data_IF_419563254002
#
_entry.id   IF_419563254002
#
_cell.length_a   1.000
_cell.length_b   1.000
_cell.length_c   1.000
_cell.angle_alpha   90.00
_cell.angle_beta   90.00
_cell.angle_gamma   90.00
#
_symmetry.space_group_name_H-M   'P 1'
#
loop_
_entity.id
_entity.type
_entity.pdbx_description
1 polymer ?
#
# COMPACT_ATOMS: atom_id res chain seq x y z
N UNK A 1 -8.25 11.44 11.91
CA UNK A 1 -9.63 11.60 12.50
C UNK A 1 -9.80 10.57 13.48
N UNK A 2 -10.23 10.44 14.52
CA UNK A 2 -10.20 9.42 15.49
C UNK A 2 -11.65 8.53 14.99
N UNK A 3 -12.78 9.61 14.64
CA UNK A 3 -13.95 8.57 13.82
C UNK A 3 -13.60 7.74 12.52
N UNK A 4 -12.22 7.89 12.22
CA UNK A 4 -12.32 7.13 10.64
C UNK A 4 -11.46 5.92 11.47
N UNK A 5 -10.31 6.45 12.46
CA UNK A 5 -9.56 4.84 13.20
C UNK A 5 -11.09 3.92 13.58
N UNK A 6 -11.76 4.55 14.42
CA UNK A 6 -12.67 3.57 15.00
C UNK A 6 -13.33 3.03 14.40
N UNK A 7 -13.90 3.64 13.08
CA UNK A 7 -14.61 2.96 12.19
C UNK A 7 -13.39 2.13 11.74
N UNK A 8 -12.36 1.98 11.17
CA UNK A 8 -11.68 1.39 10.62
C UNK A 8 -11.52 -0.14 11.55
N UNK A 9 -11.45 0.19 12.90
CA UNK A 9 -11.39 -1.04 14.15
C UNK A 9 -12.28 -1.79 14.14
N UNK A 10 -13.53 -1.19 13.78
CA UNK A 10 -14.59 -1.57 14.16
C UNK A 10 -14.91 -2.31 12.34
N UNK A 11 -14.84 -2.25 11.31
CA UNK A 11 -14.90 -3.34 10.09
C UNK A 11 -14.10 -4.06 10.18
N UNK A 12 -13.09 -4.34 11.08
CA UNK A 12 -11.44 -4.94 11.39
C UNK A 12 -12.30 -6.19 12.26
N UNK A 13 -13.09 -5.81 12.60
CA UNK A 13 -13.70 -6.56 14.02
C UNK A 13 -12.72 -6.40 15.04
N UNK A 14 -12.00 -5.58 15.08
CA UNK A 14 -11.03 -5.31 16.58
C UNK A 14 -11.34 -5.01 17.66
N UNK A 15 -12.50 -4.32 17.55
CA UNK A 15 -13.37 -3.97 18.74
C UNK A 15 -14.33 -5.05 19.31
N UNK A 16 -14.65 -6.00 18.54
CA UNK A 16 -15.19 -7.51 19.03
C UNK A 16 -14.30 -8.27 20.03
N UNK A 17 -14.91 -8.85 21.42
CA UNK A 17 -14.23 -9.67 22.26
C UNK A 17 -14.67 -10.59 21.67
N UNK A 18 -15.70 -11.06 21.43
CA UNK A 18 -15.96 -12.74 20.28
C UNK A 18 -16.30 -12.41 19.12
N UNK A 19 -16.76 -13.88 18.43
CA UNK A 19 -17.12 -13.78 16.90
C UNK A 19 -15.59 -12.80 16.31
N UNK A 20 -14.53 -12.95 16.50
CA UNK A 20 -13.49 -12.30 15.60
C UNK A 20 -13.59 -12.69 14.40
N UNK A 21 -13.15 -12.03 13.15
CA UNK A 21 -13.12 -12.45 12.14
C UNK A 21 -11.97 -13.66 11.96
N UNK A 22 -11.92 -14.79 11.46
CA UNK A 22 -10.08 -15.68 11.34
C UNK A 22 -10.12 -14.90 9.80
N UNK A 23 -8.73 -14.19 10.29
CA UNK A 23 -7.42 -14.19 9.27
C UNK A 23 -6.98 -14.98 8.73
N UNK A 24 -6.97 -14.73 7.23
CA UNK A 24 -6.23 -15.96 6.45
C UNK A 24 -5.00 -15.31 5.33
N UNK A 25 -4.30 -16.15 4.94
CA UNK A 25 -3.69 -15.22 4.19
C UNK A 25 -3.23 -16.67 2.88
N UNK A 26 -2.66 -16.03 1.34
CA UNK A 26 -2.40 -16.96 0.50
C UNK A 26 -1.03 -17.61 0.47
N UNK A 27 -1.16 -19.02 0.58
CA UNK A 27 -0.31 -19.81 1.24
C UNK A 27 0.76 -19.77 -0.25
N UNK A 28 1.99 -19.24 0.07
CA UNK A 28 3.14 -18.76 -1.14
C UNK A 28 3.12 -17.55 -1.72
N UNK A 29 2.33 -16.77 -0.61
CA UNK A 29 1.59 -15.01 -0.98
C UNK A 29 1.42 -14.72 -2.54
N UNK A 30 0.94 -13.61 -1.97
CA UNK A 30 -0.04 -13.03 -3.17
C UNK A 30 0.36 -13.12 -4.63
N UNK A 31 1.92 -13.49 -4.79
CA UNK A 31 2.14 -13.77 -6.35
C UNK A 31 1.56 -14.96 -6.81
N UNK A 32 1.13 -15.83 -5.89
CA UNK A 32 0.17 -17.30 -6.26
C UNK A 32 -0.93 -16.96 -7.01
N UNK A 33 -1.58 -16.07 -6.32
CA UNK A 33 -3.17 -15.87 -7.11
C UNK A 33 -2.82 -15.02 -8.11
N UNK A 34 -2.06 -13.93 -7.90
CA UNK A 34 -1.72 -12.79 -9.30
C UNK A 34 -1.51 -14.16 -10.42
N UNK A 35 -0.22 -14.97 -10.20
CA UNK A 35 -0.39 -16.12 -11.43
C UNK A 35 -1.67 -16.46 -12.28
N UNK A 36 -2.05 -17.05 -11.68
CA UNK A 36 -3.70 -17.20 -11.81
C UNK A 36 -4.80 -16.31 -12.54
N UNK A 37 -4.74 -15.42 -11.68
CA UNK A 37 -5.34 -14.06 -12.26
C UNK A 37 -5.43 -13.86 -13.52
N UNK A 38 -4.03 -13.46 -14.00
CA UNK A 38 -3.30 -12.61 -15.15
C UNK A 38 -3.22 -13.97 -16.35
N UNK A 39 -3.13 -15.14 -15.86
CA UNK A 39 -3.30 -16.35 -16.97
C UNK A 39 -3.80 -15.91 -18.33
N UNK A 40 -5.30 -15.51 -18.48
CA UNK A 40 -6.53 -15.38 -19.65
C UNK A 40 -5.68 -14.44 -20.56
N UNK A 41 -4.83 -13.36 -19.69
CA UNK A 41 -4.53 -12.43 -20.43
C UNK A 41 -3.30 -11.19 -20.67
N UNK A 42 -2.28 -12.92 -20.36
CA UNK A 42 -0.91 -12.50 -20.00
C UNK A 42 -0.28 -11.45 -20.82
N UNK A 43 -0.82 -12.10 -22.56
CA UNK A 43 -0.44 -11.41 -23.49
C UNK A 43 -0.88 -10.05 -24.15
N UNK A 44 -1.62 -9.64 -23.18
CA UNK A 44 -1.87 -8.08 -23.22
C UNK A 44 -1.22 -7.26 -22.25
N UNK A 45 -0.42 -7.80 -21.17
CA UNK A 45 0.21 -7.22 -20.08
C UNK A 45 1.47 -6.87 -20.67
N UNK A 46 1.29 -5.48 -20.88
CA UNK A 46 2.68 -4.86 -21.15
C UNK A 46 3.33 -3.60 -19.75
N UNK A 47 4.85 -4.29 -19.70
CA UNK A 47 5.29 -4.01 -18.82
C UNK A 47 6.40 -2.90 -19.43
N UNK A 48 6.84 -2.06 -18.01
CA UNK A 48 7.85 -0.98 -18.53
C UNK A 48 6.89 0.33 -20.11
N UNK A 49 5.56 0.63 -19.70
CA UNK A 49 4.81 1.09 -20.41
C UNK A 49 4.31 2.10 -20.03
N UNK A 50 4.92 3.04 -19.36
CA UNK A 50 3.98 4.09 -18.35
C UNK A 50 3.16 4.67 -19.35
N UNK A 51 2.08 5.05 -18.78
CA UNK A 51 1.12 5.89 -19.21
C UNK A 51 1.09 7.33 -18.93
N UNK A 52 1.12 8.04 -19.67
CA UNK A 52 1.68 9.52 -19.29
C UNK A 52 0.60 10.74 -19.65
N UNK A 53 -0.50 10.34 -20.57
CA UNK A 53 -1.71 11.01 -20.55
C UNK A 53 -3.42 10.43 -21.26
N UNK A 54 -4.13 10.48 -20.19
CA UNK A 54 -5.13 10.23 -20.77
C UNK A 54 -6.54 10.92 -20.95
N UNK A 55 -7.17 10.78 -22.26
CA UNK A 55 -8.10 11.81 -22.50
C UNK A 55 -9.65 11.19 -22.64
N UNK A 56 -10.27 11.81 -22.14
CA UNK A 56 -11.98 11.36 -22.69
C UNK A 56 -12.13 12.04 -24.06
N UNK A 57 -13.15 11.14 -25.04
CA UNK A 57 -13.72 11.69 -25.97
C UNK A 57 -14.77 11.39 -26.18
N UNK A 58 -16.04 11.43 -27.10
CA UNK A 58 -17.09 11.34 -27.15
C UNK A 58 -17.39 9.99 -27.31
N UNK A 59 -16.56 8.47 -27.97
CA UNK A 59 -16.32 7.62 -28.14
C UNK A 59 -15.86 6.67 -27.54
N UNK A 60 -15.06 6.69 -26.31
CA UNK A 60 -13.97 6.53 -25.76
C UNK A 60 -12.57 7.03 -24.93
N UNK A 61 -11.45 6.55 -24.68
CA UNK A 61 -10.84 7.13 -23.75
C UNK A 61 -9.51 7.19 -24.74
N UNK A 62 -8.59 8.33 -24.89
CA UNK A 62 -7.16 8.02 -25.83
C UNK A 62 -6.08 8.05 -24.75
N UNK A 63 -5.32 7.20 -24.78
CA UNK A 63 -4.10 6.55 -23.75
C UNK A 63 -3.09 7.15 -24.63
N UNK A 64 -2.15 7.61 -24.17
CA UNK A 64 -0.61 8.04 -24.23
C UNK A 64 0.35 7.11 -23.76
N UNK A 65 1.22 6.69 -23.74
CA UNK A 65 2.52 6.28 -23.20
C UNK A 65 3.72 6.40 -23.45
N UNK A 66 4.79 7.03 -22.37
CA UNK A 66 6.10 7.69 -22.56
C UNK A 66 6.98 7.58 -23.57
N UNK A 67 6.62 6.30 -24.75
CA UNK A 67 7.15 6.11 -25.53
C UNK A 67 6.48 6.58 -26.65
N UNK A 68 5.57 7.86 -26.85
CA UNK A 68 5.04 8.57 -27.63
C UNK A 68 3.28 7.36 -28.53
N UNK A 69 3.73 6.11 -27.63
CA UNK A 69 2.50 5.70 -28.81
C UNK A 69 1.14 5.76 -28.08
N UNK A 70 0.14 5.62 -29.08
CA UNK A 70 -1.58 5.75 -28.73
C UNK A 70 -2.02 5.07 -28.70
N UNK A 71 -3.17 4.65 -27.73
CA UNK A 71 -4.53 3.57 -27.97
C UNK A 71 -5.36 4.10 -27.32
N UNK A 72 -6.43 3.51 -28.14
CA UNK A 72 -7.74 3.95 -27.99
C UNK A 72 -8.42 2.79 -27.02
N UNK A 73 -9.30 3.26 -26.01
CA UNK A 73 -9.98 1.98 -25.63
C UNK A 73 -11.53 2.73 -25.22
N UNK A 74 -12.71 1.73 -25.20
CA UNK A 74 -13.95 2.40 -24.87
C UNK A 74 -13.96 2.65 -23.58
N UNK A 75 -13.38 2.10 -22.23
CA UNK A 75 -13.36 2.36 -20.97
C UNK A 75 -11.60 2.47 -20.59
N UNK A 76 -11.42 2.98 -19.39
CA UNK A 76 -10.35 2.84 -18.76
C UNK A 76 -10.40 2.99 -16.83
N UNK A 77 -9.60 2.11 -16.70
CA UNK A 77 -9.65 1.98 -14.87
C UNK A 77 -8.37 2.14 -14.49
N UNK A 78 -8.05 3.34 -13.80
CA UNK A 78 -6.92 3.92 -13.08
C UNK A 78 -6.76 2.84 -11.91
N UNK A 79 -5.82 2.32 -11.43
CA UNK A 79 -5.50 1.28 -10.46
C UNK A 79 -3.99 1.66 -9.79
N UNK A 80 -3.62 3.05 -9.95
CA UNK A 80 -2.50 3.56 -9.26
C UNK A 80 -2.60 4.36 -8.30
N UNK A 81 -2.37 5.55 -7.43
CA UNK A 81 -2.66 6.29 -6.93
C UNK A 81 -3.06 7.75 -7.16
N UNK A 82 -4.00 8.24 -6.59
CA UNK A 82 -4.79 9.52 -6.63
C UNK A 82 -3.91 10.19 -7.25
N UNK A 83 -2.93 10.67 -6.78
CA UNK A 83 -1.73 11.80 -6.86
C UNK A 83 -0.81 11.66 -8.31
N UNK A 84 -0.83 10.09 -8.45
CA UNK A 84 -0.66 9.75 -9.95
C UNK A 84 -1.63 9.87 -10.99
N UNK A 85 -2.79 9.28 -10.33
CA UNK A 85 -3.76 9.42 -11.62
C UNK A 85 -4.49 11.43 -12.40
N UNK A 86 -4.17 11.92 -11.06
CA UNK A 86 -4.54 13.02 -11.55
C UNK A 86 -3.62 14.14 -12.86
N UNK A 87 -2.40 13.62 -12.47
CA UNK A 87 -1.39 14.40 -13.51
C UNK A 87 -1.85 13.84 -15.10
N UNK A 88 -2.25 12.28 -15.28
CA UNK A 88 -2.22 11.56 -16.27
C UNK A 88 -3.71 12.40 -16.99
N UNK A 89 -4.38 13.01 -16.08
CA UNK A 89 -5.65 13.54 -16.79
C UNK A 89 -5.49 14.54 -17.30
N UNK A 90 -5.61 14.85 -18.72
CA UNK A 90 -5.29 15.80 -19.70
C UNK A 90 -6.59 16.72 -19.48
N UNK A 91 -8.08 15.94 -19.54
CA UNK A 91 -9.74 16.90 -19.27
C UNK A 91 -9.69 16.61 -18.12
N UNK A 92 -9.38 16.99 -16.82
CA UNK A 92 -9.44 16.78 -15.62
C UNK A 92 -10.20 17.34 -15.64
N UNK A 93 -11.93 17.34 -14.99
CA UNK A 93 -12.67 18.30 -14.05
C UNK A 93 -12.19 18.67 -12.70
N UNK A 94 -13.41 20.13 -12.53
CA UNK A 94 -12.82 20.68 -10.99
C UNK A 94 -12.80 19.76 -10.18
N UNK A 95 -14.41 19.12 -9.69
CA UNK A 95 -14.08 17.99 -9.17
C UNK A 95 -13.49 16.96 -8.86
N UNK A 96 -12.93 16.58 -9.97
CA UNK A 96 -12.05 15.63 -10.16
C UNK A 96 -10.78 16.17 -9.47
N UNK A 97 -10.04 16.98 -9.38
CA UNK A 97 -9.32 17.58 -9.14
C UNK A 97 -9.36 18.20 -7.69
N UNK A 98 -10.35 18.69 -7.26
CA UNK A 98 -10.51 18.21 -5.58
C UNK A 98 -10.55 17.47 -5.06
N UNK A 99 -11.17 16.15 -5.55
CA UNK A 99 -11.30 14.72 -4.55
C UNK A 99 -10.08 14.24 -4.97
N UNK A 100 -9.41 14.08 -5.80
CA UNK A 100 -8.26 13.31 -6.16
C UNK A 100 -6.87 14.35 -5.71
N UNK A 101 -7.10 15.43 -5.63
CA UNK A 101 -5.71 16.33 -5.26
C UNK A 101 -5.93 16.51 -3.51
N UNK A 102 -7.17 16.01 -2.82
CA UNK A 102 -7.50 15.87 -1.39
C UNK A 102 -6.27 15.08 -0.47
N UNK A 103 -5.98 14.09 -1.52
CA UNK A 103 -5.41 12.37 -0.78
C UNK A 103 -4.13 12.74 -1.18
N UNK A 104 -3.54 13.61 -0.06
CA UNK A 104 -2.16 13.49 0.40
C UNK A 104 -1.44 12.42 0.53
N UNK A 105 -0.11 11.70 0.25
CA UNK A 105 0.53 10.69 0.35
C UNK A 105 2.06 11.15 1.14
N UNK A 106 2.22 10.21 1.77
CA UNK A 106 3.53 10.66 2.98
C UNK A 106 4.47 9.46 2.43
N UNK A 107 5.63 9.44 2.37
CA UNK A 107 6.50 8.92 2.04
C UNK A 107 7.39 7.92 3.14
N UNK A 108 7.37 7.00 3.00
CA UNK A 108 7.48 5.96 4.53
C UNK A 108 8.69 4.68 3.94
N UNK A 109 9.77 5.12 4.24
CA UNK A 109 10.94 4.10 3.62
C UNK A 109 10.55 3.03 4.41
N UNK A 110 10.59 1.92 3.87
CA UNK A 110 10.35 0.30 4.71
C UNK A 110 11.69 -0.72 4.35
N UNK A 111 12.13 -1.41 4.76
CA UNK A 111 12.63 -2.30 4.95
C UNK A 111 12.62 -3.86 5.18
N UNK A 112 13.11 -4.77 4.30
CA UNK A 112 12.76 -6.22 4.66
C UNK A 112 14.16 -6.34 4.96
N UNK A 113 14.13 -6.96 6.31
CA UNK A 113 15.32 -7.53 7.24
C UNK A 113 15.33 -8.76 7.69
N UNK A 114 16.28 -9.64 8.47
CA UNK A 114 16.05 -10.44 9.61
C UNK A 114 16.33 -9.80 10.83
N UNK A 115 16.82 -8.91 11.12
CA UNK A 115 17.19 -8.44 12.64
C UNK A 115 15.97 -8.39 13.56
N UNK A 116 16.02 -9.38 14.60
CA UNK A 116 14.89 -9.93 15.54
C UNK A 116 15.06 -8.76 16.13
N UNK A 117 16.10 -8.04 16.61
CA UNK A 117 15.86 -7.09 17.70
C UNK A 117 15.21 -6.15 17.95
N UNK A 118 14.52 -5.53 16.56
CA UNK A 118 13.58 -4.56 16.35
C UNK A 118 12.01 -5.16 17.10
N UNK A 119 12.12 -6.38 17.59
CA UNK A 119 11.12 -6.96 18.00
C UNK A 119 11.33 -6.79 19.68
N UNK A 120 9.79 -7.14 20.19
CA UNK A 120 9.93 -7.06 21.39
C UNK A 120 10.56 -7.91 22.10
N UNK A 121 11.66 -7.69 22.80
CA UNK A 121 12.47 -8.50 23.98
C UNK A 121 11.93 -9.56 24.52
N UNK A 122 10.33 -10.11 24.87
CA UNK A 122 9.95 -11.49 24.95
C UNK A 122 9.68 -11.95 23.81
N UNK A 123 9.96 -12.60 23.69
CA UNK A 123 9.27 -13.65 22.55
C UNK A 123 7.55 -13.85 22.30
N UNK A 124 7.03 -14.37 23.64
CA UNK A 124 5.64 -14.30 23.73
C UNK A 124 4.96 -12.88 23.73
N UNK A 125 5.66 -11.51 23.48
CA UNK A 125 4.80 -10.23 23.37
C UNK A 125 4.94 -10.18 21.79
N UNK A 126 5.64 -10.98 21.24
CA UNK A 126 5.81 -10.66 19.32
C UNK A 126 4.21 -11.27 18.78
N UNK A 127 3.72 -10.01 18.07
CA UNK A 127 2.76 -9.94 17.50
C UNK A 127 3.33 -10.06 15.65
N UNK A 128 1.96 -10.24 14.94
CA UNK A 128 2.19 -9.79 13.43
C UNK A 128 2.61 -8.60 13.13
N UNK A 129 2.13 -7.36 13.74
CA UNK A 129 1.93 -5.93 13.75
C UNK A 129 2.83 -5.32 15.13
N UNK A 130 3.96 -5.15 14.95
CA UNK A 130 4.43 -4.61 16.33
C UNK A 130 5.11 -3.23 16.57
N UNK A 131 4.17 -2.74 17.04
CA UNK A 131 4.32 -0.99 17.08
C UNK A 131 5.20 -0.49 18.08
N UNK A 132 6.01 0.42 17.44
CA UNK A 132 7.42 1.49 18.05
C UNK A 132 6.90 2.49 18.74
N UNK A 133 6.86 3.01 19.70
CA UNK A 133 6.83 4.15 20.41
C UNK A 133 8.12 5.19 20.36
N UNK A 134 8.94 5.78 19.71
CA UNK A 134 9.98 6.30 19.63
C UNK A 134 10.13 7.50 20.78
N UNK A 135 11.10 7.71 21.54
CA UNK A 135 11.41 8.64 22.63
C UNK A 135 11.07 10.10 22.21
N UNK A 136 11.61 10.54 20.89
CA UNK A 136 11.16 11.37 20.42
C UNK A 136 9.92 11.28 19.26
N UNK A 137 8.69 12.48 19.22
CA UNK A 137 8.38 12.13 18.17
C UNK A 137 8.78 12.99 16.29
N UNK A 138 8.56 12.01 15.59
CA UNK A 138 9.16 12.25 14.48
C UNK A 138 7.99 12.60 13.53
N UNK A 139 7.15 12.49 13.88
CA UNK A 139 5.82 12.54 13.13
C UNK A 139 5.24 11.23 12.03
N UNK A 140 6.20 10.32 12.19
CA UNK A 140 6.08 9.11 11.34
C UNK A 140 5.92 7.68 12.04
N UNK A 141 4.90 7.13 11.68
CA UNK A 141 4.69 6.10 12.27
C UNK A 141 5.72 4.80 12.15
N UNK A 142 6.49 4.06 13.59
CA UNK A 142 7.14 2.91 12.76
C UNK A 142 6.61 1.93 13.48
N UNK A 143 6.03 1.05 12.54
CA UNK A 143 5.63 -0.89 12.80
C UNK A 143 6.42 -1.54 12.08
N UNK A 144 6.67 -2.64 12.67
CA UNK A 144 7.36 -4.02 12.65
C UNK A 144 6.56 -4.93 12.12
N UNK A 145 6.40 -5.46 10.79
CA UNK A 145 5.54 -6.59 10.85
C UNK A 145 6.38 -7.91 10.99
N UNK A 146 5.80 -8.72 11.91
CA UNK A 146 6.80 -10.06 11.38
C UNK A 146 6.03 -11.18 10.66
N UNK A 147 7.10 -11.39 9.24
CA UNK A 147 5.90 -11.85 7.90
C UNK A 147 5.90 -13.50 8.57
N UNK A 148 6.72 -13.81 9.52
CA UNK A 148 6.52 -15.33 9.52
C UNK A 148 4.98 -15.79 10.18
N UNK A 149 4.66 -14.56 11.60
CA UNK A 149 3.51 -14.83 12.43
C UNK A 149 2.27 -14.20 11.08
N UNK A 150 2.37 -13.33 10.39
CA UNK A 150 1.70 -12.99 9.65
C UNK A 150 1.20 -13.71 8.50
N UNK A 151 2.00 -14.16 7.81
CA UNK A 151 2.25 -15.45 6.50
C UNK A 151 2.29 -16.74 6.94
N UNK A 152 2.55 -17.19 7.96
CA UNK A 152 2.82 -18.81 8.87
C UNK A 152 4.41 -19.13 7.74
N UNK A 153 4.97 -18.19 7.75
CA UNK A 153 5.95 -18.86 7.29
C UNK A 153 6.99 -19.92 7.88
N UNK A 154 7.20 -21.10 7.19
CA UNK A 154 8.04 -21.95 7.70
C UNK A 154 9.62 -21.61 7.34
N UNK A 155 10.29 -20.57 8.14
CA UNK A 155 11.25 -20.73 7.33
C UNK A 155 12.42 -20.59 8.72
N UNK A 156 13.71 -20.40 8.13
CA UNK A 156 14.96 -21.21 9.54
C UNK A 156 15.34 -19.82 10.35
N UNK A 157 14.57 -18.25 9.69
CA UNK A 157 15.07 -16.44 10.36
C UNK A 157 13.56 -16.33 10.61
N UNK A 158 13.55 -14.87 11.52
CA UNK A 158 12.35 -14.46 11.20
C UNK A 158 12.52 -13.27 9.89
N UNK A 159 11.42 -13.10 9.43
CA UNK A 159 11.50 -11.97 8.14
C UNK A 159 10.73 -10.93 8.95
N UNK A 160 11.00 -9.65 9.06
CA UNK A 160 10.37 -8.82 9.29
C UNK A 160 10.59 -7.21 8.50
N UNK A 161 9.41 -6.61 8.30
CA UNK A 161 9.48 -5.64 7.76
C UNK A 161 9.40 -4.63 8.10
N UNK A 162 10.02 -3.64 8.40
CA UNK A 162 9.79 -2.31 9.13
C UNK A 162 9.54 -0.67 8.45
N UNK A 163 8.79 -0.13 8.96
CA UNK A 163 8.54 1.03 8.58
C UNK A 163 8.89 1.82 9.22
N UNK A 164 9.72 3.05 8.33
CA UNK A 164 10.40 4.12 9.61
C UNK A 164 11.31 4.07 10.53
N UNK A 165 11.84 3.26 10.56
CA UNK A 165 13.22 2.99 11.41
C UNK A 165 14.38 2.03 10.95
N UNK A 166 15.11 2.71 9.63
CA UNK A 166 16.04 2.07 9.51
C UNK A 166 17.12 2.40 10.03
N UNK A 167 17.31 3.10 10.88
CA UNK A 167 18.65 3.92 11.42
C UNK A 167 18.85 2.67 13.16
N UNK A 168 17.97 1.79 13.17
CA UNK A 168 17.75 0.93 14.40
C UNK A 168 17.81 -0.49 13.97
N UNK A 169 18.01 -1.05 12.38
CA UNK A 169 18.36 -2.04 12.45
C UNK A 169 19.57 -2.33 11.46
N UNK A 170 20.55 -3.62 12.12
CA UNK A 170 21.36 -3.77 11.37
C UNK A 170 21.85 -4.00 9.83
N UNK A 171 22.76 -3.28 9.69
CA UNK A 171 22.80 -3.03 8.24
C UNK A 171 23.03 -4.29 7.82
N UNK A 172 23.99 -5.71 8.11
CA UNK A 172 24.29 -6.56 7.84
C UNK A 172 22.91 -7.74 7.36
N UNK A 173 21.75 -7.36 7.86
CA UNK A 173 20.52 -8.08 8.27
C UNK A 173 19.48 -7.78 7.45
N UNK A 174 19.89 -6.31 6.67
CA UNK A 174 19.23 -5.95 5.49
C UNK A 174 19.02 -6.49 4.35
N UNK A 175 18.21 -6.80 3.98
CA UNK A 175 17.81 -7.64 2.58
C UNK A 175 16.87 -6.56 1.33
N UNK A 176 16.54 -5.93 1.80
CA UNK A 176 15.78 -4.64 0.71
C UNK A 176 15.74 -3.24 1.38
N UNK A 177 15.51 -2.64 0.52
CA UNK A 177 15.34 -1.01 0.81
C UNK A 177 14.12 -0.75 0.18
N UNK A 178 13.01 -0.05 0.14
CA UNK A 178 11.74 0.09 -0.60
C UNK A 178 11.02 1.12 -0.04
N UNK A 179 11.02 2.40 -1.08
CA UNK A 179 9.84 3.72 -0.35
C UNK A 179 9.06 3.54 -0.60
N UNK A 180 7.78 3.03 0.00
CA UNK A 180 6.40 3.26 -0.06
C UNK A 180 5.76 4.69 0.40
N UNK A 181 4.98 4.81 -0.92
CA UNK A 181 4.01 6.36 -0.45
C UNK A 181 2.51 5.46 0.27
N UNK A 182 2.25 5.92 1.18
CA UNK A 182 0.94 5.80 1.81
C UNK A 182 -0.29 7.25 1.72
N UNK A 183 -1.80 7.04 1.97
CA UNK A 183 -2.37 7.88 1.34
C UNK A 183 -2.56 8.38 3.40
N UNK A 184 -2.79 9.56 3.63
CA UNK A 184 -2.73 10.00 4.90
C UNK A 184 -4.25 10.53 5.18
N UNK A 185 -4.80 10.25 5.85
CA UNK A 185 -6.37 9.87 5.97
C UNK A 185 -6.46 11.40 6.86
N UNK A 186 -6.24 12.42 6.62
CA UNK A 186 -6.87 13.86 7.12
C UNK A 186 -8.59 14.72 6.78
N UNK A 187 -8.76 15.09 7.97
CA UNK A 187 -10.06 15.96 7.73
C UNK A 187 -10.60 15.76 5.80
N UNK A 188 -9.75 16.33 5.33
CA UNK A 188 -10.28 16.77 4.04
C UNK A 188 -10.09 15.74 3.12
N UNK A 189 -9.51 14.67 3.33
CA UNK A 189 -9.45 13.19 2.57
C UNK A 189 -10.55 12.22 3.05
N UNK A 190 -11.05 12.74 4.48
CA UNK A 190 -12.02 11.79 4.58
C UNK A 190 -13.62 12.47 3.85
N UNK A 191 -13.52 13.67 4.36
CA UNK A 191 -14.41 14.64 3.32
C UNK A 191 -14.47 14.46 1.88
N UNK A 192 -13.64 14.46 1.42
CA UNK A 192 -13.14 14.11 -0.83
C UNK A 192 -13.58 12.39 -0.42
N UNK A 193 -13.23 11.31 -0.06
CA UNK A 193 -14.00 10.02 0.09
C UNK A 193 -15.63 10.24 -0.01
N UNK A 194 -16.43 11.02 0.73
CA UNK A 194 -18.03 10.94 0.59
C UNK A 194 -18.98 11.63 -0.24
N UNK A 195 -17.91 12.05 -1.14
CA UNK A 195 -18.28 12.69 -2.47
C UNK A 195 -18.25 11.84 -3.59
#
# INVERSE_FOLDING_TARGET
PARHFVRFFDHHGFLKLKDRPQWRTVRGGSQSYVKSLVRPFADRIRLNHPVVAIRRTEDGVDLTTSDGERHRFDSVVLACHSDQALPMLTDVSPAEKEVLGAIEYQENETVLHTDESILPRRRRAWASWNYFLPSKDTGLSTVTYNMNMLQSLDAPRTFCVTLNNEGMIDPDRVIRRITYHHPRFTADTIAALAR
#
